data_IF_071944027196
#
_entry.id   IF_071944027196
#
_cell.length_a   1.000
_cell.length_b   1.000
_cell.length_c   1.000
_cell.angle_alpha   90.00
_cell.angle_beta   90.00
_cell.angle_gamma   90.00
#
_symmetry.space_group_name_H-M   'P 1'
#
loop_
_entity.id
_entity.type
_entity.pdbx_description
1 polymer ?
#
# COMPACT_ATOMS: atom_id res chain seq x y z
N UNK A 1 -5.93 3.82 8.08
CA UNK A 1 -6.06 4.67 9.13
C UNK A 1 -4.30 4.16 9.52
N UNK A 2 -3.67 5.72 9.64
CA UNK A 2 -2.79 5.78 10.26
C UNK A 2 -2.83 6.50 11.70
N UNK A 3 -2.84 5.83 12.59
CA UNK A 3 -2.82 5.94 14.07
C UNK A 3 -4.28 6.42 14.23
N UNK A 4 -4.14 7.73 14.66
CA UNK A 4 -5.60 8.17 14.72
C UNK A 4 -6.06 9.05 13.85
N UNK A 5 -5.41 9.09 12.60
CA UNK A 5 -5.71 9.88 10.99
C UNK A 5 -6.68 8.72 10.38
N UNK A 6 -7.88 9.65 9.83
CA UNK A 6 -7.87 8.62 8.75
C UNK A 6 -7.59 9.57 7.37
N UNK A 7 -6.44 8.84 6.59
CA UNK A 7 -6.05 9.62 5.14
C UNK A 7 -7.17 9.36 4.39
N UNK A 8 -7.57 9.87 3.80
CA UNK A 8 -8.97 10.51 3.11
C UNK A 8 -8.89 9.10 1.85
N UNK A 9 -10.34 9.32 1.65
CA UNK A 9 -10.69 7.85 0.16
C UNK A 9 -9.60 8.62 -0.55
N UNK A 10 -9.05 8.07 -1.55
CA UNK A 10 -8.56 8.16 -3.15
C UNK A 10 -9.49 7.21 -3.70
N UNK A 11 -10.30 8.29 -5.04
CA UNK A 11 -11.33 7.67 -5.70
C UNK A 11 -10.57 7.66 -7.29
N UNK A 12 -10.30 6.10 -7.48
CA UNK A 12 -10.24 5.87 -9.30
C UNK A 12 -11.40 6.22 -10.32
N UNK A 13 -10.89 7.17 -11.20
CA UNK A 13 -11.45 7.47 -12.08
C UNK A 13 -12.13 6.57 -13.28
N UNK A 14 -11.49 5.45 -13.02
CA UNK A 14 -11.46 4.32 -13.92
C UNK A 14 -11.46 2.67 -13.55
N UNK A 15 -11.53 2.08 -13.34
CA UNK A 15 -11.86 0.67 -12.62
C UNK A 15 -10.52 0.42 -12.37
N UNK A 16 -10.40 -0.26 -11.33
CA UNK A 16 -8.49 -0.32 -10.16
C UNK A 16 -8.36 -1.32 -10.56
N UNK A 17 -6.97 -1.38 -11.51
CA UNK A 17 -6.46 -2.32 -11.76
C UNK A 17 -4.95 -2.19 -11.25
N UNK A 18 -4.01 -3.02 -11.76
CA UNK A 18 -2.71 -3.56 -11.23
C UNK A 18 -1.80 -2.15 -11.71
N UNK A 19 -2.03 -1.59 -12.29
CA UNK A 19 -1.06 -0.05 -13.40
C UNK A 19 -1.59 0.83 -12.70
N UNK A 20 -3.28 1.32 -12.53
CA UNK A 20 -3.52 2.24 -11.56
C UNK A 20 -3.15 2.59 -10.18
N UNK A 21 -3.51 1.22 -9.73
CA UNK A 21 -2.81 1.37 -8.32
C UNK A 21 -1.45 1.10 -8.06
N UNK A 22 -0.62 0.89 -8.58
CA UNK A 22 0.83 1.03 -8.82
C UNK A 22 1.30 2.47 -9.21
N UNK A 23 0.57 3.25 -9.90
CA UNK A 23 0.83 4.53 -10.18
C UNK A 23 0.19 5.59 -8.37
N UNK A 24 -1.21 5.07 -8.15
CA UNK A 24 -1.79 5.93 -7.00
C UNK A 24 -0.57 5.37 -6.01
N UNK A 25 0.18 4.28 -5.67
CA UNK A 25 0.99 4.17 -4.60
C UNK A 25 2.47 4.80 -4.33
N UNK A 26 2.72 4.61 -5.96
CA UNK A 26 4.02 5.83 -6.32
C UNK A 26 3.45 7.34 -6.02
N UNK A 27 2.51 7.66 -6.73
CA UNK A 27 2.36 9.13 -7.26
C UNK A 27 1.27 9.80 -5.73
N UNK A 28 0.34 9.31 -5.62
CA UNK A 28 -0.77 9.90 -5.24
C UNK A 28 -0.74 9.62 -3.37
N UNK A 29 -0.29 8.23 -3.01
CA UNK A 29 -0.32 8.36 -1.63
C UNK A 29 0.79 8.98 -1.10
N UNK A 30 2.08 9.07 -1.50
CA UNK A 30 2.97 10.23 -1.21
C UNK A 30 2.56 11.67 -0.59
N UNK A 31 1.40 11.89 -1.58
CA UNK A 31 0.92 13.17 -1.77
C UNK A 31 -0.35 13.00 -0.67
N UNK A 32 -1.07 12.06 0.03
CA UNK A 32 -1.82 11.73 0.97
C UNK A 32 -1.23 11.95 2.50
N UNK A 33 0.35 11.18 2.18
CA UNK A 33 0.88 11.34 3.63
C UNK A 33 1.46 12.65 4.10
N UNK A 34 1.48 13.32 2.88
CA UNK A 34 2.95 15.31 3.31
C UNK A 34 2.38 15.37 4.64
N UNK A 35 1.43 15.34 5.28
CA UNK A 35 1.51 15.83 6.24
C UNK A 35 1.37 15.32 7.67
N UNK A 36 2.01 13.85 7.67
CA UNK A 36 2.11 12.98 8.26
C UNK A 36 3.63 13.12 8.60
N UNK A 37 3.59 13.27 10.41
CA UNK A 37 5.30 13.11 10.92
C UNK A 37 5.70 11.77 11.07
N UNK A 38 7.01 12.19 9.75
CA UNK A 38 8.12 11.38 9.47
C UNK A 38 8.64 10.02 9.76
N UNK A 39 8.60 10.64 11.82
CA UNK A 39 8.44 8.88 12.55
C UNK A 39 7.52 8.20 12.72
N UNK A 40 6.65 8.34 12.37
CA UNK A 40 5.14 7.60 12.11
C UNK A 40 5.78 6.94 10.59
N UNK A 41 5.52 7.61 9.39
CA UNK A 41 5.84 7.04 8.96
C UNK A 41 6.62 6.11 8.15
N UNK A 42 7.90 5.82 8.99
CA UNK A 42 9.02 5.39 9.02
C UNK A 42 8.79 3.88 10.07
N UNK A 43 7.90 4.13 11.13
CA UNK A 43 7.16 3.35 11.56
C UNK A 43 5.93 2.66 11.30
N UNK A 44 5.74 2.59 10.24
CA UNK A 44 4.38 2.52 10.12
C UNK A 44 3.95 0.94 8.96
N UNK A 45 2.89 0.37 9.23
CA UNK A 45 3.00 -1.00 8.52
C UNK A 45 1.50 -0.46 7.75
N UNK A 46 2.51 -1.08 6.47
CA UNK A 46 1.23 -1.22 5.06
C UNK A 46 0.00 -2.38 5.39
N UNK A 47 -1.05 -2.55 4.67
CA UNK A 47 -1.89 -3.68 4.86
C UNK A 47 -2.44 -3.34 3.61
N UNK A 48 -3.01 -4.41 3.04
CA UNK A 48 -3.90 -4.76 2.11
C UNK A 48 -4.64 -5.88 1.74
N UNK A 49 -5.46 -5.98 1.14
CA UNK A 49 -6.11 -7.24 0.72
C UNK A 49 -5.76 -7.93 -0.08
N UNK A 50 -6.63 -8.95 -0.96
CA UNK A 50 -6.18 -9.95 -2.07
C UNK A 50 -6.66 -9.50 -2.92
N UNK A 51 -7.26 -8.27 -3.56
CA UNK A 51 -8.07 -7.85 -4.80
C UNK A 51 -6.78 -7.69 -6.14
N UNK A 52 -7.15 -8.58 -6.88
CA UNK A 52 -6.72 -8.68 -8.11
C UNK A 52 -5.27 -7.48 -8.41
N UNK A 53 -5.69 -6.71 -8.68
CA UNK A 53 -4.98 -5.24 -8.20
C UNK A 53 -4.10 -5.52 -8.01
N UNK A 54 -4.26 -6.00 -6.45
CA UNK A 54 -3.01 -5.70 -5.14
C UNK A 54 -1.59 -6.65 -5.52
N UNK A 55 -2.04 -7.63 -6.17
CA UNK A 55 -1.53 -9.25 -6.62
C UNK A 55 -0.47 -9.20 -7.11
N UNK A 56 -0.83 -8.38 -8.38
CA UNK A 56 0.42 -8.02 -9.76
C UNK A 56 1.93 -8.07 -9.27
N UNK A 57 3.04 -8.75 -9.96
CA UNK A 57 4.01 -8.26 -9.74
C UNK A 57 5.01 -7.00 -9.41
N UNK A 58 4.59 -6.28 -10.47
CA UNK A 58 5.08 -4.94 -10.27
C UNK A 58 4.61 -4.22 -9.00
N UNK A 59 3.30 -4.30 -8.14
CA UNK A 59 2.84 -3.65 -7.03
C UNK A 59 3.71 -4.70 -6.00
N UNK A 60 3.42 -5.89 -6.07
CA UNK A 60 4.16 -6.80 -4.48
C UNK A 60 5.78 -6.13 -4.60
N UNK A 61 6.55 -6.31 -5.87
CA UNK A 61 7.84 -5.66 -5.55
C UNK A 61 8.08 -4.12 -5.47
N UNK A 62 6.93 -3.41 -5.67
CA UNK A 62 7.29 -1.95 -4.98
C UNK A 62 7.08 -1.99 -3.49
N UNK A 63 5.92 -3.04 -3.02
CA UNK A 63 5.85 -2.92 -1.61
C UNK A 63 6.91 -3.28 -1.08
N UNK A 64 7.46 -4.64 -1.29
CA UNK A 64 8.36 -5.34 -0.76
C UNK A 64 9.72 -4.35 -1.15
N UNK A 65 9.83 -2.85 -1.90
CA UNK A 65 11.05 -2.27 -1.55
C UNK A 65 10.85 -1.22 -0.64
N UNK A 66 9.96 -0.59 -0.73
CA UNK A 66 9.28 0.72 -0.49
C UNK A 66 9.27 0.46 1.41
N UNK A 67 8.39 -0.71 1.50
CA UNK A 67 8.17 -1.21 3.09
C UNK A 67 8.51 -2.15 3.32
N UNK A 68 9.37 -2.69 2.68
CA UNK A 68 10.27 -3.94 3.19
C UNK A 68 9.35 -5.07 4.74
N UNK A 69 10.29 -5.34 5.10
CA UNK A 69 9.72 -5.89 6.32
C UNK A 69 8.17 -5.62 7.49
N UNK A 70 7.88 -4.73 6.39
CA UNK A 70 6.57 -3.41 7.32
C UNK A 70 5.34 -3.64 6.52
N UNK A 71 5.19 -4.47 5.11
CA UNK A 71 3.64 -4.74 4.97
C UNK A 71 2.97 -5.94 4.97
N UNK A 72 1.95 -6.10 5.16
CA UNK A 72 1.00 -7.45 5.17
C UNK A 72 -0.01 -7.70 3.98
N UNK A 73 0.31 -8.95 3.01
CA UNK A 73 -0.52 -8.83 1.99
C UNK A 73 -0.25 -10.01 1.14
N UNK A 74 -0.73 -10.73 0.04
CA UNK A 74 -0.31 -11.78 -0.65
C UNK A 74 0.76 -10.87 -1.44
N UNK A 75 1.97 -11.91 -1.62
CA UNK A 75 3.12 -11.69 -1.67
C UNK A 75 3.69 -10.61 -1.13
N UNK A 76 3.92 -10.83 0.27
CA UNK A 76 4.64 -10.29 1.24
C UNK A 76 6.12 -11.21 1.46
N UNK A 77 7.15 -10.90 0.88
CA UNK A 77 7.78 -11.82 1.72
C UNK A 77 8.31 -12.34 3.13
N UNK A 78 7.38 -11.35 4.22
CA UNK A 78 7.95 -11.91 5.12
C UNK A 78 6.64 -11.45 6.11
N UNK A 79 5.37 -11.14 5.39
CA UNK A 79 4.23 -11.52 6.12
C UNK A 79 2.91 -11.69 5.12
N UNK A 80 3.20 -12.74 4.41
CA UNK A 80 2.12 -13.14 3.98
C UNK A 80 0.37 -13.07 4.65
N UNK A 81 -0.23 -13.10 4.14
CA UNK A 81 -1.82 -13.29 4.36
C UNK A 81 -1.70 -14.90 4.69
N UNK A 82 -2.42 -15.71 5.94
CA UNK A 82 -2.27 -17.12 5.91
C UNK A 82 -3.69 -17.41 5.04
N UNK A 83 -3.29 -18.82 4.72
CA UNK A 83 -3.87 -19.62 3.56
C UNK A 83 -5.72 -19.25 4.32
N UNK A 84 -7.09 -19.27 3.84
CA UNK A 84 -8.06 -19.43 4.06
C UNK A 84 -8.57 -20.32 4.99
#
# INVERSE_FOLDING_TARGET
ILGNNIIGPYFFEQHLNAENYLTFLQNDLPNLLRHINNDLLNRMWFQQDGAPAHRSRNVTNFLNNRFRNRWIGMGSRTHEWPPR
#
